data_IF_285481447493
#
_entry.id   IF_285481447493
#
_cell.length_a   1.000
_cell.length_b   1.000
_cell.length_c   1.000
_cell.angle_alpha   90.00
_cell.angle_beta   90.00
_cell.angle_gamma   90.00
#
_symmetry.space_group_name_H-M   'P 1'
#
loop_
_entity.id
_entity.type
_entity.pdbx_description
1 polymer ?
#
# COMPACT_ATOMS: atom_id res chain seq x y z
N UNK A 1 -9.14 -31.77 -7.82
CA UNK A 1 -10.06 -30.79 -7.14
C UNK A 1 -9.61 -30.91 -5.53
N UNK A 2 -8.68 -31.23 -5.06
CA UNK A 2 -7.67 -30.58 -4.16
C UNK A 2 -7.22 -29.66 -4.41
N UNK A 3 -7.29 -28.93 -5.26
CA UNK A 3 -6.51 -27.81 -5.53
C UNK A 3 -7.45 -26.31 -5.26
N UNK A 4 -9.08 -26.75 -5.43
CA UNK A 4 -9.97 -26.32 -4.82
C UNK A 4 -10.02 -25.61 -3.67
N UNK A 5 -9.68 -26.38 -2.51
CA UNK A 5 -10.03 -26.38 -1.31
C UNK A 5 -8.84 -26.08 -0.37
N UNK A 6 -7.01 -25.65 -1.47
CA UNK A 6 -6.02 -25.34 -0.59
C UNK A 6 -6.14 -23.73 -1.27
N UNK A 7 -6.99 -23.33 -1.56
CA UNK A 7 -7.36 -21.59 -1.39
C UNK A 7 -8.32 -21.12 -1.18
N UNK A 8 -9.04 -22.16 -0.20
CA UNK A 8 -9.93 -21.60 0.35
C UNK A 8 -9.41 -21.57 2.17
N UNK A 9 -8.34 -21.88 2.24
CA UNK A 9 -7.99 -22.13 3.36
C UNK A 9 -7.04 -21.10 3.85
N UNK A 10 -7.42 -19.92 3.22
CA UNK A 10 -6.83 -18.71 3.57
C UNK A 10 -8.11 -17.72 3.74
N UNK A 11 -8.72 -16.69 4.68
CA UNK A 11 -7.95 -15.75 4.95
C UNK A 11 -7.16 -15.49 6.44
N UNK A 12 -6.13 -16.26 6.93
CA UNK A 12 -6.01 -15.84 8.32
C UNK A 12 -6.40 -13.92 7.93
N UNK A 13 -7.17 -13.73 9.79
CA UNK A 13 -7.09 -12.29 9.93
C UNK A 13 -5.86 -11.66 10.06
N UNK A 14 -4.87 -11.97 9.91
CA UNK A 14 -3.58 -11.86 9.85
C UNK A 14 -3.76 -10.34 8.79
N UNK A 15 -3.31 -9.25 10.20
CA UNK A 15 -3.24 -7.27 9.97
C UNK A 15 -1.93 -7.39 9.00
N UNK A 16 -2.09 -6.86 7.92
CA UNK A 16 -0.86 -6.79 7.33
C UNK A 16 -0.41 -5.55 7.67
N UNK A 17 1.49 -6.33 7.28
CA UNK A 17 2.46 -5.51 7.64
C UNK A 17 3.27 -5.81 6.85
N UNK A 18 4.28 -4.66 6.96
CA UNK A 18 5.73 -4.58 6.21
C UNK A 18 6.62 -3.84 6.30
N UNK A 19 7.91 -4.02 6.39
CA UNK A 19 9.21 -3.24 6.76
C UNK A 19 10.24 -2.95 5.57
N UNK A 20 9.88 -3.97 4.35
CA UNK A 20 10.33 -3.93 3.38
C UNK A 20 10.66 -2.39 2.48
N UNK A 21 11.48 -1.30 2.59
CA UNK A 21 11.36 -0.15 1.57
C UNK A 21 10.66 -0.57 0.16
N UNK A 22 11.28 -1.68 -0.37
CA UNK A 22 10.27 -2.13 -1.79
C UNK A 22 9.03 -1.36 -1.98
N UNK A 23 8.66 -2.82 -0.69
CA UNK A 23 7.37 -2.72 -0.29
C UNK A 23 6.45 -1.34 -0.15
N UNK A 24 7.27 -0.36 0.43
CA UNK A 24 6.45 1.04 1.00
C UNK A 24 6.28 1.73 -0.02
N UNK A 25 7.44 2.07 -1.03
CA UNK A 25 7.92 2.44 -2.08
C UNK A 25 6.76 1.96 -3.35
N UNK A 26 6.79 0.26 -3.63
CA UNK A 26 5.51 -0.03 -4.04
C UNK A 26 3.59 0.43 -3.61
N UNK A 27 3.44 0.21 -2.24
CA UNK A 27 2.29 0.37 -2.04
C UNK A 27 2.10 2.48 -2.32
N UNK A 28 3.07 3.00 -1.83
CA UNK A 28 2.93 4.45 -1.98
C UNK A 28 2.55 4.50 -4.02
N UNK A 29 2.84 3.99 -4.79
CA UNK A 29 2.94 3.91 -6.18
C UNK A 29 1.40 3.53 -6.54
N UNK A 30 0.86 2.38 -6.20
CA UNK A 30 -0.12 1.76 -6.37
C UNK A 30 -1.37 2.47 -5.68
N UNK A 31 -0.86 3.14 -4.23
CA UNK A 31 -2.30 4.09 -3.95
C UNK A 31 -2.39 5.76 -5.11
N UNK A 32 -1.47 5.86 -5.53
CA UNK A 32 -1.13 7.43 -6.33
C UNK A 32 -2.54 6.47 -7.45
N UNK A 33 -1.77 5.62 -8.24
CA UNK A 33 -2.58 5.41 -9.52
C UNK A 33 -2.14 3.85 -9.84
N UNK A 34 -2.73 3.02 -10.67
CA UNK A 34 -2.46 2.10 -11.29
C UNK A 34 -1.39 2.11 -12.12
N UNK A 35 -0.22 0.99 -11.67
CA UNK A 35 0.89 0.86 -12.57
C UNK A 35 1.01 -0.19 -13.32
N UNK A 36 1.76 -0.23 -14.48
CA UNK A 36 1.74 -1.18 -15.37
C UNK A 36 3.08 -1.74 -14.43
N UNK A 37 3.45 -2.82 -15.06
CA UNK A 37 4.61 -3.92 -14.45
C UNK A 37 5.80 -2.96 -14.76
N UNK A 38 6.30 -2.21 -15.65
CA UNK A 38 7.69 -1.36 -15.59
C UNK A 38 7.81 -0.19 -14.89
N UNK A 39 6.57 0.51 -14.53
CA UNK A 39 6.85 1.57 -13.95
C UNK A 39 6.81 1.27 -12.18
N UNK A 40 5.63 -0.10 -12.25
CA UNK A 40 5.79 -0.16 -10.77
C UNK A 40 8.08 -0.48 -10.52
N UNK A 41 8.49 -1.46 -11.44
CA UNK A 41 9.57 -2.11 -11.27
C UNK A 41 10.62 -0.66 -10.95
N UNK A 42 10.35 0.22 -11.59
CA UNK A 42 10.82 1.83 -11.15
C UNK A 42 10.65 2.59 -10.09
N UNK A 43 9.18 2.42 -9.63
CA UNK A 43 8.92 2.93 -8.75
C UNK A 43 9.09 2.55 -7.39
N UNK A 44 9.08 1.12 -7.20
CA UNK A 44 9.38 0.35 -6.34
C UNK A 44 11.36 0.06 -5.94
N UNK A 45 12.23 0.40 -6.98
CA UNK A 45 13.14 -0.07 -7.14
C UNK A 45 13.72 -1.53 -6.99
N UNK A 46 12.85 -2.42 -8.02
CA UNK A 46 13.00 -3.54 -7.95
C UNK A 46 13.14 -3.66 -9.53
N UNK A 47 13.62 -5.23 -10.02
CA UNK A 47 13.79 -5.22 -11.09
C UNK A 47 12.28 -6.56 -11.44
N UNK A 48 11.78 -7.08 -10.67
CA UNK A 48 10.56 -7.76 -10.50
C UNK A 48 9.32 -7.81 -9.98
N UNK A 49 8.75 -6.74 -10.24
CA UNK A 49 7.49 -6.13 -9.46
C UNK A 49 6.29 -7.41 -9.77
N UNK A 50 6.28 -8.52 -10.54
CA UNK A 50 5.47 -9.28 -10.27
C UNK A 50 5.47 -10.36 -8.73
N UNK A 51 7.10 -10.08 -8.85
CA UNK A 51 7.35 -11.21 -7.41
C UNK A 51 7.21 -9.99 -6.13
N UNK A 52 7.35 -9.18 -6.28
CA UNK A 52 7.25 -8.42 -5.35
C UNK A 52 5.58 -8.31 -5.48
N UNK A 53 4.67 -8.25 -5.99
CA UNK A 53 2.99 -7.99 -5.69
C UNK A 53 2.48 -9.58 -5.59
N UNK A 54 3.21 -10.81 -5.63
CA UNK A 54 2.80 -12.17 -4.72
C UNK A 54 3.52 -12.07 -3.69
N UNK A 55 4.09 -11.14 -3.25
CA UNK A 55 5.13 -11.29 -1.62
C UNK A 55 3.80 -10.52 -0.93
N UNK A 56 3.34 -9.35 -1.69
CA UNK A 56 2.25 -8.20 -0.89
C UNK A 56 1.07 -8.85 -0.83
N UNK A 57 0.63 -9.95 -1.78
CA UNK A 57 -0.52 -10.46 -1.66
C UNK A 57 -0.31 -11.79 -0.56
N UNK A 58 0.64 -12.32 -0.69
CA UNK A 58 0.74 -13.30 0.94
C UNK A 58 0.74 -12.78 1.81
N UNK A 59 0.91 -11.70 2.36
CA UNK A 59 0.90 -10.66 3.43
C UNK A 59 -0.51 -10.35 3.52
N UNK A 60 -1.79 -9.95 2.37
CA UNK A 60 -2.75 -9.76 2.90
C UNK A 60 -3.68 -8.81 1.98
N UNK A 61 -2.59 -8.50 0.47
CA UNK A 61 -3.46 -7.26 -0.34
C UNK A 61 -3.89 -7.95 -1.69
N UNK A 62 -4.76 -7.87 -1.80
CA UNK A 62 -5.34 -8.24 -2.78
C UNK A 62 -4.47 -8.40 -4.38
N UNK A 63 -4.57 -6.82 -4.74
CA UNK A 63 -3.86 -6.39 -5.71
C UNK A 63 -4.19 -6.64 -7.17
N UNK A 64 -5.33 -6.42 -8.10
CA UNK A 64 -5.61 -6.96 -9.09
C UNK A 64 -4.52 -6.57 -10.35
N UNK A 65 -4.72 -7.61 -11.26
CA UNK A 65 -4.21 -6.94 -12.54
C UNK A 65 -4.75 -7.35 -13.55
N UNK A 66 -4.91 -5.90 -14.45
CA UNK A 66 -5.53 -6.01 -15.65
C UNK A 66 -5.21 -5.73 -16.52
N UNK A 67 -5.57 -6.76 -17.81
CA UNK A 67 -4.73 -6.68 -18.90
C UNK A 67 -5.40 -5.93 -19.92
N UNK A 68 -4.55 -4.72 -20.04
CA UNK A 68 -4.96 -3.46 -21.17
C UNK A 68 -3.78 -3.56 -22.39
N UNK A 69 -4.74 -3.33 -23.18
CA UNK A 69 -4.54 -3.45 -25.01
C UNK A 69 -3.88 -2.08 -25.01
N UNK A 70 -2.42 -2.10 -25.71
CA UNK A 70 -1.24 -1.24 -25.70
C UNK A 70 -0.36 -1.79 -27.44
N UNK A 71 0.17 -0.59 -27.43
CA UNK A 71 1.36 -0.78 -28.48
C UNK A 71 2.67 -1.30 -27.70
N UNK A 72 3.61 -1.89 -28.32
CA UNK A 72 5.12 -2.27 -27.72
C UNK A 72 5.89 -1.28 -29.03
N UNK A 73 7.26 -1.31 -28.43
CA UNK A 73 8.02 -0.50 -29.05
C UNK A 73 8.31 -0.59 -30.72
N UNK A 74 8.07 -1.39 -31.04
CA UNK A 74 7.75 -1.59 -32.54
C UNK A 74 6.24 -1.50 -33.01
N UNK A 75 5.45 -0.89 -32.41
CA UNK A 75 4.25 -0.66 -32.91
C UNK A 75 3.50 -1.95 -32.83
N UNK A 76 3.61 -2.87 -32.56
CA UNK A 76 2.93 -3.88 -32.25
C UNK A 76 2.05 -4.04 -31.14
N UNK A 77 0.25 -4.99 -31.14
CA UNK A 77 -0.39 -5.14 -30.51
C UNK A 77 -0.06 -5.77 -29.14
N UNK A 78 -0.04 -5.30 -28.22
CA UNK A 78 0.71 -6.47 -27.41
C UNK A 78 -0.79 -5.75 -26.06
N UNK A 79 -1.04 -7.20 -24.89
CA UNK A 79 -1.61 -7.12 -23.44
C UNK A 79 -0.99 -6.62 -22.65
N UNK A 80 -0.77 -5.25 -22.08
CA UNK A 80 0.21 -4.63 -20.50
C UNK A 80 -0.62 -5.33 -19.57
N UNK A 81 -0.05 -5.65 -18.56
CA UNK A 81 -0.54 -6.23 -17.15
C UNK A 81 -0.55 -4.87 -16.20
N UNK A 82 -1.17 -4.00 -16.21
CA UNK A 82 -1.36 -3.18 -14.92
C UNK A 82 -2.12 -3.62 -13.52
N UNK A 83 -1.22 -3.49 -12.44
CA UNK A 83 -1.93 -3.58 -11.24
C UNK A 83 -2.60 -2.40 -10.50
N UNK A 84 -3.68 -2.18 -9.52
CA UNK A 84 -3.99 -1.45 -9.10
C UNK A 84 -4.52 -1.84 -7.35
N UNK A 85 -5.02 -1.09 -6.47
CA UNK A 85 -5.15 -1.06 -5.41
C UNK A 85 -6.84 -0.78 -5.54
N UNK A 86 -7.74 -2.08 -4.85
CA UNK A 86 -9.07 -2.19 -4.71
C UNK A 86 -9.68 -0.93 -3.68
N UNK A 87 -10.64 -0.53 -3.20
CA UNK A 87 -10.99 -0.02 -2.08
C UNK A 87 -10.59 -0.97 -0.80
N UNK A 88 -10.91 -2.44 -0.67
CA UNK A 88 -10.63 -3.47 0.18
C UNK A 88 -8.89 -2.84 0.69
N UNK A 89 -7.96 -2.94 -0.65
CA UNK A 89 -6.93 -2.67 0.09
C UNK A 89 -6.78 -1.57 0.31
N UNK A 90 -6.79 0.01 0.23
CA UNK A 90 -6.82 1.34 0.31
C UNK A 90 -7.30 1.27 1.99
N UNK A 91 -8.28 0.58 2.42
CA UNK A 91 -8.29 0.10 3.84
C UNK A 91 -7.82 -0.16 4.54
N UNK A 92 -7.16 -1.40 4.56
CA UNK A 92 -5.88 -2.10 4.94
C UNK A 92 -4.92 -1.64 4.72
N UNK A 93 -4.60 -0.79 3.77
CA UNK A 93 -3.85 0.01 4.14
C UNK A 93 -3.35 1.24 5.01
N UNK A 94 -4.74 1.87 5.10
CA UNK A 94 -4.85 2.87 6.18
C UNK A 94 -4.91 2.64 7.45
N UNK A 95 -5.54 1.74 7.50
CA UNK A 95 -5.28 0.81 9.03
C UNK A 95 -3.84 0.50 9.54
N UNK A 96 -3.07 0.22 8.83
CA UNK A 96 -1.81 -0.39 9.13
C UNK A 96 -0.89 0.83 9.30
N UNK A 97 -1.38 2.14 8.20
CA UNK A 97 -0.65 3.21 8.05
C UNK A 97 -1.02 4.08 9.98
N UNK A 98 -2.06 3.90 10.15
CA UNK A 98 -2.78 4.01 11.50
C UNK A 98 -1.94 3.48 12.39
N UNK A 99 -2.11 2.40 12.87
CA UNK A 99 -1.49 1.43 13.69
C UNK A 99 0.40 1.96 13.42
N UNK A 100 1.11 2.07 12.63
CA UNK A 100 2.55 2.71 12.51
C UNK A 100 2.59 3.69 12.76
N UNK A 101 1.60 4.88 11.95
CA UNK A 101 2.09 6.08 13.39
C UNK A 101 1.49 6.11 14.57
N UNK A 102 0.91 5.50 15.45
CA UNK A 102 0.99 5.52 16.86
C UNK A 102 2.14 4.87 17.59
N UNK A 103 2.51 3.44 17.19
CA UNK A 103 4.28 3.08 17.22
C UNK A 103 4.94 4.09 17.17
N UNK A 104 4.72 5.29 16.79
CA UNK A 104 5.93 5.86 16.26
C UNK A 104 5.53 7.41 16.98
N UNK A 105 4.74 7.90 17.69
CA UNK A 105 4.78 8.86 18.25
C UNK A 105 5.60 8.86 19.20
N UNK A 106 6.62 9.83 19.32
CA UNK A 106 7.24 9.43 20.44
C UNK A 106 6.51 10.29 21.61
N UNK A 107 6.38 9.90 22.92
CA UNK A 107 5.61 10.45 24.21
C UNK A 107 5.58 12.11 24.12
N UNK A 108 6.82 12.17 24.31
CA UNK A 108 7.53 13.74 24.05
C UNK A 108 6.70 14.80 23.21
N UNK A 109 6.63 14.38 21.77
CA UNK A 109 5.89 15.08 20.84
C UNK A 109 4.49 15.01 21.26
N UNK A 110 3.67 14.06 21.64
CA UNK A 110 2.51 13.81 22.08
C UNK A 110 2.40 15.23 23.19
N UNK A 111 2.72 15.67 24.27
CA UNK A 111 3.13 16.18 25.28
C UNK A 111 2.85 17.18 24.51
N UNK A 112 4.26 17.63 23.60
CA UNK A 112 4.09 19.24 22.58
C UNK A 112 2.55 19.41 21.71
N UNK A 113 2.15 18.49 21.31
CA UNK A 113 1.20 19.12 20.85
C UNK A 113 -0.27 19.39 21.41
N UNK A 114 -0.29 18.81 23.07
CA UNK A 114 -1.28 18.72 23.91
C UNK A 114 -0.83 19.95 24.29
N UNK A 115 0.36 20.35 24.44
CA UNK A 115 0.94 22.00 25.38
C UNK A 115 0.29 23.29 24.38
N UNK A 116 0.35 23.13 22.87
CA UNK A 116 0.17 23.73 21.96
C UNK A 116 -0.95 24.11 21.87
N UNK A 117 -2.22 22.92 21.78
CA UNK A 117 -3.56 23.71 22.00
C UNK A 117 -4.35 23.89 23.37
N UNK A 118 -3.71 23.97 24.47
CA UNK A 118 -3.86 24.52 25.84
C UNK A 118 -3.17 25.89 25.57
N UNK A 119 -2.39 26.60 24.79
CA UNK A 119 -2.00 27.31 24.84
C UNK A 119 -2.90 28.42 23.73
N UNK A 120 -3.35 27.71 22.56
CA UNK A 120 -4.33 28.89 21.73
C UNK A 120 -5.64 28.73 22.40
N UNK A 121 -6.41 27.32 23.58
CA UNK A 121 -7.36 27.67 23.94
C UNK A 121 -7.07 28.69 24.97
N UNK A 122 -6.02 29.29 25.47
CA UNK A 122 -5.81 30.30 26.73
C UNK A 122 -6.00 31.60 25.88
N UNK A 123 -5.40 31.84 24.70
CA UNK A 123 -5.46 33.03 24.23
C UNK A 123 -6.95 33.19 23.56
N UNK A 124 -7.66 32.01 23.04
CA UNK A 124 -8.97 32.63 22.61
C UNK A 124 -9.85 33.14 23.54
N UNK A 125 -9.57 32.10 25.17
CA UNK A 125 -10.17 32.66 25.96
C UNK A 125 -10.39 34.07 26.78
N UNK A 126 -8.90 34.90 26.40
CA UNK A 126 -8.66 36.34 26.61
C UNK A 126 -9.14 37.38 25.70
N UNK A 127 -9.87 37.17 24.41
CA UNK A 127 -10.84 37.66 24.07
C UNK A 127 -12.48 38.04 23.80
#
# INVERSE_FOLDING_TARGET
MEYAQAFESAPSKRHFTTDNPRHLRAIHALDTRPMPREHLDSAAGCSNSPELVAELRRRGLEIPCQRVADLDRDGLPIRRGVYYFTEGNRRTIRRWLATRQKGNIDPSLAGWLAFAGLCAALLLGLV
#
